data_IF_134060937806
#
_entry.id   IF_134060937806
#
_cell.length_a   1.000
_cell.length_b   1.000
_cell.length_c   1.000
_cell.angle_alpha   90.00
_cell.angle_beta   90.00
_cell.angle_gamma   90.00
#
_symmetry.space_group_name_H-M   'P 1'
#
loop_
_entity.id
_entity.type
_entity.pdbx_description
1 polymer ?
2 non-polymer ?
3 non-polymer ?
4 non-polymer ?
5 non-polymer ?
6 non-polymer ?
7 water ?
#
# COMPACT_ATOMS: atom_id res chain seq x y z
N UNK A 1 -26.97 31.20 5.68
CA UNK A 1 -26.42 30.40 6.77
C UNK A 1 -25.15 29.68 6.32
N UNK A 2 -24.24 29.41 7.25
CA UNK A 2 -23.05 28.67 6.85
C UNK A 2 -22.47 27.96 8.06
N UNK A 3 -21.73 26.89 7.78
CA UNK A 3 -21.00 26.21 8.82
C UNK A 3 -19.97 27.15 9.43
N UNK A 4 -19.73 26.99 10.72
CA UNK A 4 -18.64 27.71 11.34
C UNK A 4 -17.33 27.18 10.77
N UNK A 5 -16.41 28.06 10.35
CA UNK A 5 -15.14 27.56 9.78
C UNK A 5 -14.27 26.90 10.84
N UNK A 6 -13.57 25.83 10.43
CA UNK A 6 -12.64 25.18 11.33
C UNK A 6 -11.46 26.10 11.60
N UNK A 7 -11.01 26.13 12.85
CA UNK A 7 -9.94 27.03 13.26
C UNK A 7 -8.60 26.32 13.40
N UNK A 8 -8.58 25.00 13.23
CA UNK A 8 -7.37 24.20 13.35
C UNK A 8 -7.13 23.43 12.07
N UNK A 9 -5.86 23.27 11.70
CA UNK A 9 -5.53 22.49 10.52
C UNK A 9 -5.08 21.09 10.92
N UNK A 10 -5.23 20.10 10.05
CA UNK A 10 -4.89 18.72 10.42
C UNK A 10 -3.39 18.53 10.61
N UNK A 11 -3.05 17.59 11.49
CA UNK A 11 -1.66 17.23 11.68
C UNK A 11 -1.07 16.70 10.39
N UNK A 12 0.23 16.93 10.22
CA UNK A 12 0.92 16.43 9.05
C UNK A 12 1.42 15.01 9.25
N UNK A 13 1.42 14.24 8.16
CA UNK A 13 2.05 12.92 8.16
C UNK A 13 3.55 13.03 8.49
N UNK A 14 4.10 12.00 9.15
CA UNK A 14 5.50 11.99 9.54
C UNK A 14 6.31 11.07 8.61
N UNK A 15 6.87 11.66 7.57
CA UNK A 15 7.65 10.89 6.60
C UNK A 15 8.95 10.35 7.16
N UNK A 16 9.59 11.08 8.08
CA UNK A 16 10.80 10.57 8.70
C UNK A 16 10.50 9.31 9.51
N UNK A 17 9.38 9.31 10.24
CA UNK A 17 8.99 8.11 10.97
C UNK A 17 8.76 6.93 10.03
N UNK A 18 8.16 7.18 8.86
CA UNK A 18 7.95 6.11 7.89
C UNK A 18 9.28 5.58 7.36
N UNK A 19 10.26 6.46 7.13
CA UNK A 19 11.59 6.03 6.70
C UNK A 19 12.25 5.14 7.78
N UNK A 20 12.18 5.59 9.03
CA UNK A 20 12.75 4.80 10.12
C UNK A 20 12.08 3.44 10.22
N UNK A 21 10.74 3.40 10.06
CA UNK A 21 10.02 2.12 10.08
C UNK A 21 10.47 1.21 8.94
N UNK A 22 10.81 1.79 7.77
CA UNK A 22 11.30 0.95 6.68
C UNK A 22 12.61 0.31 7.07
N UNK A 23 13.52 1.10 7.64
CA UNK A 23 14.80 0.54 8.10
C UNK A 23 14.56 -0.57 9.11
N UNK A 24 13.65 -0.35 10.05
CA UNK A 24 13.42 -1.36 11.08
C UNK A 24 12.79 -2.62 10.50
N UNK A 25 11.90 -2.46 9.52
CA UNK A 25 11.24 -3.62 8.91
C UNK A 25 12.25 -4.46 8.15
N UNK A 26 13.13 -3.81 7.37
CA UNK A 26 14.15 -4.55 6.64
C UNK A 26 15.15 -5.19 7.59
N UNK A 27 15.49 -4.52 8.70
CA UNK A 27 16.37 -5.14 9.69
C UNK A 27 15.73 -6.38 10.30
N UNK A 28 14.43 -6.32 10.59
CA UNK A 28 13.75 -7.40 11.28
C UNK A 28 13.47 -8.58 10.37
N UNK A 29 13.21 -8.31 9.09
CA UNK A 29 12.68 -9.34 8.18
C UNK A 29 13.17 -9.04 6.76
N UNK A 30 14.47 -9.20 6.51
CA UNK A 30 14.98 -8.75 5.20
C UNK A 30 14.46 -9.58 4.04
N UNK A 31 14.44 -10.90 4.17
CA UNK A 31 13.94 -11.77 3.11
C UNK A 31 12.64 -12.38 3.59
N UNK A 32 11.57 -12.19 2.82
CA UNK A 32 10.20 -12.41 3.32
C UNK A 32 9.35 -13.18 2.32
N UNK A 33 9.89 -14.23 1.71
CA UNK A 33 9.08 -14.96 0.74
C UNK A 33 8.10 -15.88 1.46
N UNK A 34 6.99 -16.18 0.78
CA UNK A 34 5.93 -16.97 1.39
C UNK A 34 6.46 -18.32 1.85
N UNK A 35 6.20 -18.63 3.12
CA UNK A 35 6.64 -19.87 3.73
C UNK A 35 7.90 -19.76 4.55
N UNK A 36 8.62 -18.66 4.46
CA UNK A 36 9.93 -18.57 5.07
C UNK A 36 9.84 -18.06 6.51
N UNK A 37 10.87 -18.30 7.30
CA UNK A 37 10.91 -17.70 8.64
C UNK A 37 10.92 -16.19 8.59
N UNK A 38 11.56 -15.61 7.56
CA UNK A 38 11.56 -14.17 7.40
C UNK A 38 10.16 -13.61 7.21
N UNK A 39 9.33 -14.30 6.43
CA UNK A 39 7.94 -13.88 6.28
C UNK A 39 7.24 -13.85 7.63
N UNK A 40 7.47 -14.87 8.46
CA UNK A 40 6.85 -14.90 9.78
C UNK A 40 7.33 -13.73 10.65
N UNK A 41 8.62 -13.37 10.52
CA UNK A 41 9.13 -12.21 11.27
C UNK A 41 8.51 -10.91 10.77
N UNK A 42 8.24 -10.82 9.46
CA UNK A 42 7.57 -9.65 8.90
C UNK A 42 6.16 -9.52 9.48
N UNK A 43 5.45 -10.66 9.55
CA UNK A 43 4.11 -10.64 10.12
C UNK A 43 4.14 -10.25 11.58
N UNK A 44 5.14 -10.76 12.32
CA UNK A 44 5.28 -10.38 13.73
C UNK A 44 5.54 -8.88 13.86
N UNK A 45 6.35 -8.31 12.96
CA UNK A 45 6.64 -6.89 13.01
C UNK A 45 5.34 -6.09 12.81
N UNK A 46 4.54 -6.47 11.81
CA UNK A 46 3.27 -5.78 11.59
C UNK A 46 2.40 -5.86 12.84
N UNK A 47 2.21 -7.08 13.37
CA UNK A 47 1.37 -7.25 14.55
C UNK A 47 1.89 -6.45 15.73
N UNK A 48 3.20 -6.43 15.93
CA UNK A 48 3.79 -5.71 17.05
C UNK A 48 3.55 -4.21 16.95
N UNK A 49 3.26 -3.70 15.75
CA UNK A 49 2.99 -2.28 15.59
C UNK A 49 1.50 -1.95 15.62
N UNK A 50 0.65 -2.92 15.93
CA UNK A 50 -0.79 -2.72 16.02
C UNK A 50 -1.35 -3.32 17.30
N UNK A 51 -0.56 -3.33 18.37
CA UNK A 51 -1.04 -3.89 19.63
C UNK A 51 -2.31 -3.21 20.14
N UNK A 52 -2.46 -1.88 20.08
CA UNK A 52 -3.72 -1.30 20.56
C UNK A 52 -4.93 -1.78 19.76
N UNK A 53 -4.78 -1.87 18.45
CA UNK A 53 -5.88 -2.31 17.60
C UNK A 53 -6.21 -3.77 17.85
N UNK A 54 -5.20 -4.61 18.09
CA UNK A 54 -5.46 -6.00 18.47
C UNK A 54 -6.26 -6.05 19.76
N UNK A 55 -5.87 -5.24 20.76
CA UNK A 55 -6.58 -5.25 22.04
C UNK A 55 -8.02 -4.75 21.89
N UNK A 56 -8.30 -3.92 20.87
CA UNK A 56 -9.61 -3.32 20.65
C UNK A 56 -10.50 -4.18 19.76
N UNK A 57 -10.00 -5.28 19.21
CA UNK A 57 -10.77 -6.06 18.26
C UNK A 57 -10.82 -5.48 16.87
N UNK A 58 -9.87 -4.60 16.53
CA UNK A 58 -9.86 -3.91 15.25
C UNK A 58 -8.77 -4.43 14.32
N UNK A 59 -8.24 -5.62 14.57
CA UNK A 59 -7.16 -6.19 13.78
C UNK A 59 -7.60 -7.58 13.33
N UNK A 60 -7.62 -7.81 12.02
CA UNK A 60 -8.08 -9.06 11.44
C UNK A 60 -6.94 -9.76 10.72
N UNK A 61 -6.79 -11.05 10.99
CA UNK A 61 -5.89 -11.93 10.25
C UNK A 61 -6.77 -12.72 9.29
N UNK A 62 -6.52 -12.59 7.99
CA UNK A 62 -7.28 -13.24 6.94
C UNK A 62 -6.34 -14.28 6.32
N UNK A 63 -6.40 -15.51 6.84
CA UNK A 63 -5.51 -16.60 6.43
C UNK A 63 -6.21 -17.48 5.39
N UNK A 64 -5.46 -17.94 4.39
CA UNK A 64 -6.04 -18.82 3.38
C UNK A 64 -4.93 -19.67 2.79
N UNK A 65 -5.33 -20.74 2.09
CA UNK A 65 -4.39 -21.62 1.42
C UNK A 65 -4.45 -21.33 -0.08
N UNK A 66 -3.35 -20.83 -0.64
CA UNK A 66 -3.29 -20.47 -2.05
C UNK A 66 -2.80 -21.68 -2.85
N UNK A 67 -3.40 -21.91 -4.01
CA UNK A 67 -2.90 -22.89 -4.96
C UNK A 67 -1.91 -22.18 -5.87
N UNK A 68 -0.65 -22.60 -5.88
CA UNK A 68 0.39 -21.91 -6.62
C UNK A 68 1.18 -22.92 -7.43
N UNK A 69 2.02 -22.46 -8.37
CA UNK A 69 2.92 -23.39 -9.07
C UNK A 69 3.91 -24.09 -8.15
N UNK A 70 4.13 -23.59 -6.94
CA UNK A 70 4.98 -24.25 -5.97
C UNK A 70 4.20 -25.18 -5.04
N UNK A 71 2.91 -25.34 -5.28
CA UNK A 71 2.06 -26.16 -4.43
C UNK A 71 1.15 -25.29 -3.58
N UNK A 72 0.53 -25.94 -2.59
CA UNK A 72 -0.31 -25.20 -1.64
C UNK A 72 0.58 -24.38 -0.72
N UNK A 73 0.27 -23.10 -0.57
CA UNK A 73 1.03 -22.21 0.30
C UNK A 73 0.08 -21.43 1.19
N UNK A 74 0.33 -21.41 2.48
CA UNK A 74 -0.48 -20.61 3.38
C UNK A 74 -0.10 -19.15 3.24
N UNK A 75 -1.10 -18.27 3.15
CA UNK A 75 -0.91 -16.84 3.06
C UNK A 75 -1.78 -16.14 4.08
N UNK A 76 -1.35 -14.94 4.47
CA UNK A 76 -2.05 -14.17 5.49
C UNK A 76 -2.13 -12.71 5.09
N UNK A 77 -3.35 -12.21 4.89
CA UNK A 77 -3.56 -10.77 4.80
C UNK A 77 -3.86 -10.26 6.19
N UNK A 78 -3.53 -8.98 6.44
CA UNK A 78 -3.86 -8.34 7.70
C UNK A 78 -4.68 -7.09 7.41
N UNK A 79 -5.78 -6.90 8.14
CA UNK A 79 -6.64 -5.74 7.94
C UNK A 79 -6.79 -5.03 9.29
N UNK A 80 -6.48 -3.73 9.31
CA UNK A 80 -6.55 -2.93 10.53
C UNK A 80 -7.63 -1.88 10.31
N UNK A 81 -8.61 -1.84 11.19
CA UNK A 81 -9.75 -0.93 10.98
C UNK A 81 -9.69 0.27 11.92
N UNK A 82 -9.91 1.45 11.33
CA UNK A 82 -10.06 2.72 12.06
C UNK A 82 -11.47 3.22 11.74
N UNK A 83 -12.46 2.83 12.54
CA UNK A 83 -13.83 3.25 12.25
C UNK A 83 -13.96 4.75 12.27
N UNK A 84 -14.78 5.25 11.37
CA UNK A 84 -15.05 6.66 11.23
C UNK A 84 -16.35 7.05 11.88
N UNK A 85 -16.91 8.15 11.40
CA UNK A 85 -18.14 8.69 11.96
C UNK A 85 -19.29 8.65 10.97
N UNK A 86 -19.07 8.15 9.76
CA UNK A 86 -20.14 7.97 8.81
C UNK A 86 -19.92 6.67 8.06
N UNK A 87 -21.01 6.12 7.53
CA UNK A 87 -20.98 4.83 6.87
C UNK A 87 -20.19 4.91 5.57
N UNK A 88 -19.29 3.95 5.35
CA UNK A 88 -18.45 3.90 4.17
C UNK A 88 -17.00 3.76 4.59
N UNK A 89 -16.19 3.19 3.71
CA UNK A 89 -14.82 2.80 4.03
C UNK A 89 -13.88 3.24 2.91
N UNK A 90 -12.74 3.80 3.30
CA UNK A 90 -11.61 4.01 2.40
C UNK A 90 -10.56 2.99 2.79
N UNK A 91 -10.15 2.16 1.84
CA UNK A 91 -9.12 1.15 2.08
C UNK A 91 -7.78 1.68 1.57
N UNK A 92 -6.73 1.58 2.39
CA UNK A 92 -5.36 1.83 1.97
C UNK A 92 -4.64 0.49 2.01
N UNK A 93 -3.89 0.16 0.96
CA UNK A 93 -3.32 -1.19 0.85
C UNK A 93 -1.85 -1.14 0.45
N UNK A 94 -1.16 -2.21 0.82
CA UNK A 94 0.22 -2.45 0.41
C UNK A 94 0.45 -3.96 0.43
N UNK A 95 1.38 -4.44 -0.40
CA UNK A 95 1.87 -5.79 -0.20
C UNK A 95 3.07 -5.73 0.75
N UNK A 96 3.37 -6.88 1.39
CA UNK A 96 4.41 -6.88 2.41
C UNK A 96 5.48 -7.96 2.24
N UNK A 97 5.30 -8.90 1.33
CA UNK A 97 6.20 -10.04 1.17
C UNK A 97 7.17 -9.78 0.02
N UNK A 98 8.21 -10.63 -0.07
CA UNK A 98 9.17 -10.53 -1.18
C UNK A 98 9.03 -11.72 -2.12
N UNK A 99 9.63 -11.59 -3.31
CA UNK A 99 9.43 -12.53 -4.39
C UNK A 99 10.05 -13.90 -4.11
N UNK A 100 9.23 -14.95 -4.23
CA UNK A 100 9.72 -16.31 -4.06
C UNK A 100 10.84 -16.69 -5.04
N UNK A 101 10.79 -16.32 -6.32
CA UNK A 101 11.90 -16.67 -7.23
C UNK A 101 13.22 -15.99 -6.89
N UNK A 102 13.21 -14.96 -6.03
CA UNK A 102 14.41 -14.23 -5.63
C UNK A 102 14.91 -14.67 -4.26
N UNK A 103 14.44 -15.82 -3.77
CA UNK A 103 14.76 -16.24 -2.40
C UNK A 103 16.24 -16.55 -2.17
N UNK A 104 17.00 -16.85 -3.22
CA UNK A 104 18.41 -17.21 -3.06
C UNK A 104 19.38 -16.08 -3.40
N UNK A 105 18.88 -14.86 -3.57
CA UNK A 105 19.73 -13.68 -3.66
C UNK A 105 19.34 -12.73 -2.53
N UNK A 106 20.15 -11.68 -2.35
CA UNK A 106 19.93 -10.71 -1.29
C UNK A 106 18.90 -9.66 -1.70
N UNK A 107 17.72 -10.14 -2.03
CA UNK A 107 16.60 -9.26 -2.38
C UNK A 107 15.78 -9.02 -1.12
N UNK A 108 15.70 -7.76 -0.71
CA UNK A 108 15.01 -7.36 0.52
C UNK A 108 13.81 -6.47 0.26
N UNK A 109 13.55 -6.08 -0.98
CA UNK A 109 12.36 -5.30 -1.29
C UNK A 109 12.24 -4.03 -0.46
N UNK A 110 13.32 -3.25 -0.38
CA UNK A 110 13.28 -2.04 0.44
C UNK A 110 12.23 -1.06 -0.06
N UNK A 111 12.21 -0.81 -1.38
CA UNK A 111 11.18 0.05 -1.96
C UNK A 111 9.92 -0.75 -2.24
N UNK A 112 10.09 -1.98 -2.73
CA UNK A 112 9.01 -2.81 -3.27
C UNK A 112 8.42 -3.65 -2.13
N UNK A 113 7.45 -3.07 -1.43
CA UNK A 113 6.83 -3.71 -0.29
C UNK A 113 7.29 -3.13 1.02
N UNK A 114 8.60 -2.96 1.20
CA UNK A 114 9.09 -2.47 2.48
C UNK A 114 8.63 -1.06 2.78
N UNK A 115 8.84 -0.14 1.82
CA UNK A 115 8.57 1.27 2.05
C UNK A 115 7.09 1.51 2.29
N UNK A 116 6.21 0.75 1.62
CA UNK A 116 4.78 0.95 1.74
C UNK A 116 4.17 0.20 2.92
N UNK A 117 4.78 -0.91 3.34
CA UNK A 117 4.42 -1.50 4.63
C UNK A 117 4.71 -0.52 5.75
N UNK A 118 5.89 0.11 5.71
CA UNK A 118 6.22 1.15 6.69
C UNK A 118 5.30 2.35 6.59
N UNK A 119 4.99 2.79 5.37
CA UNK A 119 4.06 3.90 5.18
C UNK A 119 2.74 3.63 5.87
N UNK A 120 2.19 2.42 5.70
CA UNK A 120 0.90 2.13 6.30
C UNK A 120 0.98 1.89 7.81
N UNK A 121 2.08 1.36 8.31
CA UNK A 121 2.26 1.33 9.77
C UNK A 121 2.25 2.75 10.33
N UNK A 122 2.96 3.67 9.67
CA UNK A 122 2.95 5.05 10.13
C UNK A 122 1.57 5.68 10.00
N UNK A 123 0.85 5.33 8.93
CA UNK A 123 -0.54 5.77 8.83
C UNK A 123 -1.37 5.29 10.02
N UNK A 124 -1.14 4.05 10.46
CA UNK A 124 -1.82 3.57 11.66
C UNK A 124 -1.48 4.40 12.89
N UNK A 125 -0.21 4.76 13.04
CA UNK A 125 0.18 5.65 14.14
C UNK A 125 -0.56 6.98 14.04
N UNK A 126 -0.65 7.52 12.83
CA UNK A 126 -1.32 8.79 12.60
C UNK A 126 -2.81 8.69 12.97
N UNK A 127 -3.48 7.63 12.49
CA UNK A 127 -4.91 7.49 12.69
C UNK A 127 -5.26 7.12 14.13
N UNK A 128 -4.32 6.47 14.83
CA UNK A 128 -4.52 6.24 16.25
C UNK A 128 -4.53 7.55 17.01
N UNK A 129 -3.65 8.48 16.61
CA UNK A 129 -3.60 9.79 17.26
C UNK A 129 -4.67 10.76 16.77
N UNK A 130 -5.10 10.62 15.52
CA UNK A 130 -6.02 11.57 14.87
C UNK A 130 -7.13 10.75 14.22
N UNK A 131 -8.13 10.33 15.00
CA UNK A 131 -9.10 9.37 14.49
C UNK A 131 -9.86 9.94 13.30
N UNK A 132 -10.28 9.09 12.37
CA UNK A 132 -10.98 9.59 11.16
C UNK A 132 -12.34 10.15 11.51
N UNK A 133 -12.62 11.35 10.99
CA UNK A 133 -13.85 12.04 11.29
C UNK A 133 -14.91 11.84 10.21
N UNK A 134 -14.58 11.18 9.11
CA UNK A 134 -15.53 10.89 8.05
C UNK A 134 -15.68 9.39 7.87
N UNK A 135 -15.39 8.90 6.66
CA UNK A 135 -15.43 7.46 6.42
C UNK A 135 -14.42 6.71 7.29
N UNK A 136 -14.72 5.44 7.55
CA UNK A 136 -13.72 4.57 8.14
C UNK A 136 -12.51 4.49 7.24
N UNK A 137 -11.34 4.27 7.84
CA UNK A 137 -10.12 3.97 7.08
C UNK A 137 -9.68 2.57 7.49
N UNK A 138 -9.49 1.69 6.51
CA UNK A 138 -8.97 0.35 6.78
C UNK A 138 -7.63 0.21 6.08
N UNK A 139 -6.66 -0.35 6.80
CA UNK A 139 -5.32 -0.61 6.26
C UNK A 139 -5.22 -2.09 5.93
N UNK A 140 -4.77 -2.40 4.72
CA UNK A 140 -4.63 -3.78 4.28
C UNK A 140 -3.16 -4.04 3.99
N UNK A 141 -2.62 -5.04 4.64
CA UNK A 141 -1.28 -5.56 4.35
C UNK A 141 -1.52 -6.89 3.65
N UNK A 142 -1.34 -6.92 2.34
CA UNK A 142 -1.69 -8.12 1.61
C UNK A 142 -0.48 -8.97 1.25
N UNK A 143 -0.70 -10.28 1.27
CA UNK A 143 0.33 -11.27 1.02
C UNK A 143 0.26 -11.71 -0.44
N UNK A 144 1.37 -12.30 -0.89
CA UNK A 144 1.35 -13.01 -2.18
C UNK A 144 1.04 -12.15 -3.38
N UNK A 145 1.38 -10.85 -3.36
CA UNK A 145 1.18 -10.03 -4.56
C UNK A 145 2.10 -10.50 -5.68
N UNK A 146 3.34 -10.80 -5.36
CA UNK A 146 4.32 -11.16 -6.38
C UNK A 146 4.09 -12.58 -6.88
N UNK A 147 4.40 -12.81 -8.16
CA UNK A 147 4.26 -14.14 -8.74
C UNK A 147 5.14 -15.14 -7.99
N UNK A 148 4.61 -16.33 -7.78
CA UNK A 148 5.38 -17.42 -7.17
C UNK A 148 6.35 -18.01 -8.16
N UNK A 149 5.95 -18.12 -9.43
CA UNK A 149 6.82 -18.61 -10.48
C UNK A 149 7.07 -17.57 -11.56
N UNK A 150 6.02 -17.11 -12.25
CA UNK A 150 6.20 -16.14 -13.31
C UNK A 150 4.89 -15.38 -13.49
N UNK A 151 4.98 -14.07 -13.60
CA UNK A 151 3.80 -13.22 -13.53
C UNK A 151 2.78 -13.58 -14.61
N UNK A 152 1.54 -13.79 -14.19
CA UNK A 152 0.43 -14.07 -15.10
C UNK A 152 -0.86 -13.80 -14.35
N UNK A 153 -1.98 -13.87 -15.07
CA UNK A 153 -3.28 -13.62 -14.44
C UNK A 153 -3.57 -14.62 -13.33
N UNK A 154 -3.05 -15.84 -13.42
CA UNK A 154 -3.27 -16.81 -12.34
C UNK A 154 -2.14 -16.83 -11.33
N UNK A 155 -0.94 -16.37 -11.69
CA UNK A 155 0.20 -16.40 -10.77
C UNK A 155 0.60 -14.96 -10.43
N UNK A 156 -0.21 -14.34 -9.58
CA UNK A 156 0.02 -12.99 -9.09
C UNK A 156 -1.18 -12.64 -8.20
N UNK A 157 -0.99 -11.66 -7.32
CA UNK A 157 -2.12 -11.03 -6.63
C UNK A 157 -2.93 -12.01 -5.79
N UNK A 158 -2.27 -12.99 -5.17
CA UNK A 158 -3.03 -14.01 -4.46
C UNK A 158 -3.81 -13.42 -3.30
N UNK A 159 -3.17 -12.56 -2.52
CA UNK A 159 -3.83 -12.02 -1.33
C UNK A 159 -5.02 -11.14 -1.67
N UNK A 160 -4.88 -10.27 -2.69
CA UNK A 160 -6.01 -9.42 -3.04
C UNK A 160 -7.08 -10.14 -3.85
N UNK A 161 -6.73 -11.15 -4.65
CA UNK A 161 -7.79 -11.93 -5.28
C UNK A 161 -8.63 -12.61 -4.22
N UNK A 162 -7.98 -13.16 -3.19
CA UNK A 162 -8.72 -13.78 -2.10
C UNK A 162 -9.56 -12.75 -1.35
N UNK A 163 -8.97 -11.60 -1.01
CA UNK A 163 -9.68 -10.62 -0.19
C UNK A 163 -10.85 -10.01 -0.95
N UNK A 164 -10.65 -9.68 -2.23
CA UNK A 164 -11.74 -9.13 -3.02
C UNK A 164 -12.89 -10.13 -3.14
N UNK A 165 -12.57 -11.42 -3.31
CA UNK A 165 -13.64 -12.41 -3.37
C UNK A 165 -14.37 -12.53 -2.03
N UNK A 166 -13.62 -12.53 -0.93
CA UNK A 166 -14.21 -12.62 0.42
C UNK A 166 -15.16 -11.45 0.67
N UNK A 167 -14.70 -10.25 0.35
CA UNK A 167 -15.51 -9.06 0.58
C UNK A 167 -16.67 -8.94 -0.41
N UNK A 168 -16.52 -9.51 -1.61
CA UNK A 168 -17.67 -9.57 -2.51
C UNK A 168 -18.75 -10.48 -1.95
N UNK A 169 -18.34 -11.64 -1.43
CA UNK A 169 -19.31 -12.63 -0.95
C UNK A 169 -20.05 -12.13 0.28
N UNK A 170 -19.38 -11.38 1.16
CA UNK A 170 -20.04 -10.97 2.40
C UNK A 170 -20.64 -9.56 2.35
N UNK A 171 -20.61 -8.89 1.21
CA UNK A 171 -21.23 -7.60 1.07
C UNK A 171 -20.36 -6.42 1.45
N UNK A 172 -19.11 -6.65 1.85
CA UNK A 172 -18.24 -5.54 2.25
C UNK A 172 -17.91 -4.62 1.08
N UNK A 173 -17.78 -5.17 -0.13
CA UNK A 173 -17.34 -4.34 -1.26
C UNK A 173 -18.27 -3.16 -1.51
N UNK A 174 -19.57 -3.32 -1.25
CA UNK A 174 -20.53 -2.26 -1.47
C UNK A 174 -20.19 -1.01 -0.67
N UNK A 175 -19.49 -1.18 0.46
CA UNK A 175 -19.20 -0.08 1.35
C UNK A 175 -17.93 0.68 1.01
N UNK A 176 -17.15 0.19 0.06
CA UNK A 176 -15.83 0.75 -0.19
C UNK A 176 -15.97 1.96 -1.12
N UNK A 177 -15.66 3.13 -0.59
CA UNK A 177 -15.69 4.35 -1.36
C UNK A 177 -14.50 4.46 -2.30
N UNK A 178 -13.36 3.91 -1.88
CA UNK A 178 -12.15 3.94 -2.70
C UNK A 178 -11.16 2.95 -2.12
N UNK A 179 -10.41 2.28 -3.01
CA UNK A 179 -9.29 1.42 -2.65
C UNK A 179 -8.02 2.08 -3.16
N UNK A 180 -7.17 2.54 -2.23
CA UNK A 180 -5.97 3.31 -2.55
C UNK A 180 -4.76 2.43 -2.25
N UNK A 181 -4.04 2.04 -3.29
CA UNK A 181 -2.89 1.15 -3.17
C UNK A 181 -1.62 1.98 -3.18
N UNK A 182 -0.71 1.70 -2.26
CA UNK A 182 0.61 2.33 -2.23
C UNK A 182 1.62 1.31 -2.74
N UNK A 183 2.42 1.69 -3.72
CA UNK A 183 3.41 0.70 -4.24
C UNK A 183 4.66 1.43 -4.73
N UNK A 184 5.81 1.13 -4.10
CA UNK A 184 7.12 1.58 -4.59
C UNK A 184 7.31 3.09 -4.51
N UNK A 185 6.74 3.71 -3.47
CA UNK A 185 6.77 5.16 -3.38
C UNK A 185 7.83 5.69 -2.42
N UNK A 186 8.79 4.84 -2.01
CA UNK A 186 9.93 5.32 -1.26
C UNK A 186 11.09 5.78 -2.12
N UNK A 187 11.05 5.48 -3.41
CA UNK A 187 12.10 5.77 -4.38
C UNK A 187 12.60 7.19 -4.21
N UNK A 188 13.93 7.33 -4.00
CA UNK A 188 14.53 8.65 -3.84
C UNK A 188 14.26 9.58 -5.02
N UNK A 189 14.06 9.02 -6.21
CA UNK A 189 13.68 9.79 -7.40
C UNK A 189 12.21 9.49 -7.68
N UNK A 190 11.34 10.20 -6.99
CA UNK A 190 9.92 9.84 -6.95
C UNK A 190 9.13 10.55 -8.05
N UNK A 191 8.36 9.78 -8.79
CA UNK A 191 7.27 10.37 -9.55
C UNK A 191 6.19 9.31 -9.70
N UNK A 192 4.96 9.68 -9.35
CA UNK A 192 3.84 8.75 -9.39
C UNK A 192 3.33 8.66 -10.82
N UNK A 193 3.38 7.47 -11.39
CA UNK A 193 2.86 7.31 -12.74
C UNK A 193 1.35 7.50 -12.77
N UNK A 194 0.84 7.96 -13.91
CA UNK A 194 -0.60 7.99 -14.16
C UNK A 194 -1.02 6.62 -14.67
N UNK A 195 -1.64 5.82 -13.81
CA UNK A 195 -2.04 4.46 -14.17
C UNK A 195 -3.41 4.48 -14.84
N UNK A 196 -3.44 4.18 -16.15
CA UNK A 196 -4.71 4.16 -16.88
C UNK A 196 -5.65 3.06 -16.39
N UNK A 197 -5.17 2.08 -15.63
CA UNK A 197 -6.07 1.09 -15.05
C UNK A 197 -6.82 1.62 -13.84
N UNK A 198 -6.44 2.77 -13.31
CA UNK A 198 -7.11 3.34 -12.13
C UNK A 198 -8.36 4.12 -12.53
N UNK A 199 -9.25 4.30 -11.56
CA UNK A 199 -10.53 4.92 -11.84
C UNK A 199 -10.31 6.40 -12.15
N UNK A 200 -10.87 6.92 -13.25
CA UNK A 200 -10.58 8.32 -13.64
C UNK A 200 -10.87 9.36 -12.55
N UNK A 201 -11.99 9.25 -11.82
CA UNK A 201 -12.22 10.30 -10.82
C UNK A 201 -11.16 10.29 -9.73
N UNK A 202 -10.59 9.11 -9.43
CA UNK A 202 -9.51 9.04 -8.45
C UNK A 202 -8.20 9.57 -9.02
N UNK A 203 -7.91 9.33 -10.31
CA UNK A 203 -6.74 9.95 -10.92
C UNK A 203 -6.84 11.47 -10.88
N UNK A 204 -8.01 12.01 -11.24
CA UNK A 204 -8.21 13.45 -11.21
C UNK A 204 -8.04 13.97 -9.79
N UNK A 205 -8.54 13.21 -8.82
CA UNK A 205 -8.44 13.64 -7.44
C UNK A 205 -7.00 13.63 -6.96
N UNK A 206 -6.20 12.66 -7.40
CA UNK A 206 -4.79 12.65 -7.02
C UNK A 206 -4.06 13.84 -7.62
N UNK A 207 -4.38 14.21 -8.85
CA UNK A 207 -3.79 15.44 -9.41
C UNK A 207 -4.16 16.66 -8.57
N UNK A 208 -5.43 16.73 -8.12
CA UNK A 208 -5.84 17.82 -7.23
C UNK A 208 -5.14 17.76 -5.89
N UNK A 209 -5.00 16.55 -5.33
CA UNK A 209 -4.33 16.40 -4.04
C UNK A 209 -2.88 16.86 -4.13
N UNK A 210 -2.22 16.58 -5.27
CA UNK A 210 -0.85 17.05 -5.45
C UNK A 210 -0.81 18.57 -5.50
N UNK A 211 -1.75 19.20 -6.22
CA UNK A 211 -1.83 20.67 -6.20
C UNK A 211 -1.98 21.17 -4.77
N UNK A 212 -2.91 20.58 -4.01
CA UNK A 212 -3.23 21.08 -2.68
C UNK A 212 -2.07 20.93 -1.71
N UNK A 213 -1.22 19.92 -1.90
CA UNK A 213 -0.11 19.66 -1.00
C UNK A 213 1.21 20.21 -1.51
N UNK A 214 1.20 20.92 -2.65
CA UNK A 214 2.43 21.46 -3.21
C UNK A 214 3.38 20.44 -3.79
N UNK A 215 2.86 19.30 -4.25
CA UNK A 215 3.68 18.20 -4.73
C UNK A 215 3.39 17.88 -6.20
N UNK A 216 2.92 18.85 -6.98
CA UNK A 216 2.59 18.55 -8.38
C UNK A 216 3.80 18.07 -9.16
N UNK A 217 5.01 18.49 -8.77
CA UNK A 217 6.21 18.06 -9.48
C UNK A 217 6.43 16.55 -9.38
N UNK A 218 5.71 15.85 -8.52
CA UNK A 218 5.97 14.45 -8.25
C UNK A 218 4.88 13.54 -8.78
N UNK A 219 3.92 14.05 -9.55
CA UNK A 219 2.73 13.30 -9.91
C UNK A 219 2.49 13.39 -11.41
N UNK A 220 2.42 12.23 -12.06
CA UNK A 220 1.94 12.06 -13.43
C UNK A 220 2.91 12.47 -14.54
N UNK A 221 4.23 12.44 -14.28
CA UNK A 221 5.20 12.66 -15.35
C UNK A 221 5.00 11.66 -16.48
N UNK A 222 4.85 10.39 -16.15
CA UNK A 222 4.71 9.33 -17.12
C UNK A 222 3.31 8.75 -17.04
N UNK A 223 2.77 8.39 -18.19
CA UNK A 223 1.48 7.72 -18.30
C UNK A 223 1.72 6.27 -18.71
N UNK A 224 1.08 5.35 -18.01
CA UNK A 224 1.22 3.93 -18.32
C UNK A 224 -0.02 3.21 -17.84
N UNK A 225 0.07 1.88 -17.75
CA UNK A 225 -0.99 1.06 -17.18
C UNK A 225 -0.31 -0.05 -16.41
N UNK A 226 -0.76 -0.29 -15.18
CA UNK A 226 -0.05 -1.16 -14.25
C UNK A 226 -0.92 -2.35 -13.87
N UNK A 227 -0.30 -3.53 -13.82
CA UNK A 227 -0.92 -4.71 -13.24
C UNK A 227 -0.45 -4.81 -11.79
N UNK A 228 -1.39 -4.75 -10.86
CA UNK A 228 -1.06 -4.66 -9.44
C UNK A 228 -2.29 -5.05 -8.63
N UNK A 229 -2.15 -4.95 -7.31
CA UNK A 229 -3.13 -5.40 -6.31
C UNK A 229 -4.48 -4.70 -6.40
N UNK A 230 -4.62 -3.63 -7.18
CA UNK A 230 -5.91 -2.97 -7.35
C UNK A 230 -6.82 -3.67 -8.34
N UNK A 231 -6.27 -4.49 -9.25
CA UNK A 231 -7.10 -5.10 -10.28
C UNK A 231 -8.21 -6.02 -9.76
N UNK A 232 -8.01 -6.85 -8.73
CA UNK A 232 -9.12 -7.70 -8.27
C UNK A 232 -10.29 -6.91 -7.72
N UNK A 233 -10.03 -5.69 -7.24
CA UNK A 233 -11.11 -4.81 -6.77
C UNK A 233 -11.76 -4.09 -7.94
N UNK A 234 -10.94 -3.59 -8.88
CA UNK A 234 -11.47 -2.85 -10.01
C UNK A 234 -12.36 -3.72 -10.86
N UNK A 235 -11.98 -4.99 -11.05
CA UNK A 235 -12.79 -5.87 -11.90
C UNK A 235 -14.16 -6.17 -11.28
N UNK A 236 -14.35 -5.85 -10.00
CA UNK A 236 -15.62 -6.00 -9.33
C UNK A 236 -16.31 -4.66 -9.12
N UNK A 237 -15.87 -3.61 -9.81
CA UNK A 237 -16.56 -2.33 -9.78
C UNK A 237 -16.16 -1.39 -8.65
N UNK A 238 -15.15 -1.74 -7.87
CA UNK A 238 -14.70 -0.86 -6.78
C UNK A 238 -13.85 0.26 -7.38
N UNK A 239 -14.04 1.52 -6.97
CA UNK A 239 -13.13 2.59 -7.40
C UNK A 239 -11.73 2.37 -6.84
N UNK A 240 -10.72 2.43 -7.71
CA UNK A 240 -9.35 2.11 -7.29
C UNK A 240 -8.37 3.17 -7.78
N UNK A 241 -7.26 3.29 -7.05
CA UNK A 241 -6.14 4.12 -7.49
C UNK A 241 -4.85 3.44 -7.06
N UNK A 242 -3.95 3.22 -8.01
CA UNK A 242 -2.61 2.74 -7.69
C UNK A 242 -1.66 3.93 -7.64
N UNK A 243 -1.27 4.31 -6.42
CA UNK A 243 -0.29 5.38 -6.21
C UNK A 243 1.07 4.68 -6.25
N UNK A 244 1.65 4.62 -7.44
CA UNK A 244 2.81 3.79 -7.72
C UNK A 244 3.84 4.59 -8.49
N UNK A 245 5.11 4.37 -8.16
CA UNK A 245 6.24 4.79 -8.99
C UNK A 245 6.84 3.48 -9.53
N UNK A 246 6.51 3.16 -10.78
CA UNK A 246 7.00 1.92 -11.38
C UNK A 246 8.31 2.13 -12.13
N UNK A 247 8.84 3.35 -12.12
CA UNK A 247 10.09 3.66 -12.80
C UNK A 247 11.19 3.76 -11.75
N UNK A 248 11.72 2.61 -11.36
CA UNK A 248 12.58 2.48 -10.19
C UNK A 248 14.00 2.25 -10.67
N UNK A 249 14.82 3.30 -10.61
CA UNK A 249 16.21 3.22 -10.96
C UNK A 249 16.49 3.41 -12.43
N UNK A 250 17.77 3.59 -12.78
CA UNK A 250 18.13 3.84 -14.19
C UNK A 250 18.00 2.57 -15.03
N UNK A 251 17.36 2.69 -16.17
CA UNK A 251 17.20 1.57 -17.10
C UNK A 251 18.42 1.53 -17.99
N UNK A 252 19.10 0.39 -18.02
CA UNK A 252 20.28 0.22 -18.85
C UNK A 252 20.15 -1.09 -19.61
N UNK A 253 21.08 -1.33 -20.53
CA UNK A 253 21.11 -2.59 -21.24
C UNK A 253 21.15 -3.77 -20.28
N UNK A 254 21.94 -3.68 -19.23
CA UNK A 254 22.09 -4.79 -18.31
C UNK A 254 21.02 -4.81 -17.23
N UNK A 255 20.41 -3.66 -16.91
CA UNK A 255 19.32 -3.58 -15.93
C UNK A 255 18.14 -2.90 -16.60
N UNK A 256 17.44 -3.61 -17.49
CA UNK A 256 16.37 -2.95 -18.26
C UNK A 256 15.20 -2.50 -17.42
N UNK A 257 15.09 -2.97 -16.17
CA UNK A 257 14.03 -2.55 -15.27
C UNK A 257 14.62 -1.83 -14.05
N UNK A 258 15.80 -1.24 -14.21
CA UNK A 258 16.38 -0.51 -13.09
C UNK A 258 16.66 -1.42 -11.89
N UNK A 259 16.30 -0.93 -10.70
CA UNK A 259 16.49 -1.67 -9.47
C UNK A 259 15.36 -2.63 -9.16
N UNK A 260 14.28 -2.60 -9.92
CA UNK A 260 13.11 -3.42 -9.66
C UNK A 260 13.44 -4.90 -9.73
N UNK A 261 13.16 -5.63 -8.66
CA UNK A 261 13.36 -7.07 -8.58
C UNK A 261 14.83 -7.45 -8.72
N UNK A 262 15.73 -6.59 -8.26
CA UNK A 262 17.14 -6.92 -8.16
C UNK A 262 17.60 -6.72 -6.73
N UNK A 263 18.79 -7.25 -6.43
CA UNK A 263 19.40 -7.05 -5.12
C UNK A 263 19.79 -5.60 -4.86
N UNK A 264 19.66 -4.71 -5.85
CA UNK A 264 19.91 -3.30 -5.62
C UNK A 264 18.71 -2.58 -5.01
N UNK A 265 17.59 -3.26 -4.78
CA UNK A 265 16.43 -2.63 -4.15
C UNK A 265 16.67 -2.62 -2.64
N UNK A 266 17.47 -1.64 -2.20
CA UNK A 266 18.00 -1.56 -0.84
C UNK A 266 17.67 -0.22 -0.20
N UNK A 267 17.96 -0.11 1.10
CA UNK A 267 17.54 1.06 1.88
C UNK A 267 18.18 2.34 1.37
N UNK A 268 19.38 2.27 0.77
CA UNK A 268 19.99 3.48 0.22
C UNK A 268 19.25 4.02 -1.00
N UNK A 269 18.25 3.31 -1.52
CA UNK A 269 17.48 3.78 -2.67
C UNK A 269 16.24 4.54 -2.30
N UNK A 270 15.91 4.64 -1.02
CA UNK A 270 14.67 5.29 -0.61
C UNK A 270 14.99 6.49 0.27
N UNK A 271 13.99 7.35 0.46
CA UNK A 271 14.23 8.55 1.25
C UNK A 271 13.00 8.92 2.05
N UNK A 272 13.27 9.60 3.17
CA UNK A 272 12.18 10.18 3.95
C UNK A 272 11.42 11.23 3.15
N UNK A 273 12.11 11.96 2.28
CA UNK A 273 11.43 13.00 1.49
C UNK A 273 10.33 12.38 0.63
N UNK A 274 10.64 11.28 -0.06
CA UNK A 274 9.63 10.59 -0.86
C UNK A 274 8.49 10.05 0.00
N UNK A 275 8.82 9.44 1.15
CA UNK A 275 7.75 8.94 2.00
C UNK A 275 6.89 10.07 2.56
N UNK A 276 7.48 11.25 2.78
CA UNK A 276 6.71 12.42 3.21
C UNK A 276 5.72 12.82 2.14
N UNK A 277 6.17 12.88 0.89
CA UNK A 277 5.29 13.24 -0.22
C UNK A 277 4.15 12.22 -0.32
N UNK A 278 4.49 10.93 -0.27
CA UNK A 278 3.48 9.89 -0.36
C UNK A 278 2.44 10.01 0.75
N UNK A 279 2.90 10.17 2.00
CA UNK A 279 1.94 10.30 3.09
C UNK A 279 1.08 11.55 2.99
N UNK A 280 1.68 12.69 2.58
CA UNK A 280 0.91 13.91 2.37
C UNK A 280 -0.19 13.67 1.34
N UNK A 281 0.15 12.97 0.25
CA UNK A 281 -0.85 12.69 -0.79
C UNK A 281 -1.96 11.79 -0.26
N UNK A 282 -1.61 10.74 0.49
CA UNK A 282 -2.65 9.86 1.03
C UNK A 282 -3.59 10.60 1.97
N UNK A 283 -3.06 11.42 2.88
CA UNK A 283 -3.95 12.14 3.80
C UNK A 283 -4.85 13.12 3.04
N UNK A 284 -4.30 13.78 2.01
CA UNK A 284 -5.12 14.70 1.23
C UNK A 284 -6.17 13.95 0.42
N UNK A 285 -5.83 12.77 -0.12
CA UNK A 285 -6.83 11.95 -0.81
C UNK A 285 -7.98 11.60 0.13
N UNK A 286 -7.66 11.21 1.37
CA UNK A 286 -8.73 10.90 2.32
C UNK A 286 -9.64 12.11 2.52
N UNK A 287 -9.05 13.30 2.67
CA UNK A 287 -9.88 14.49 2.85
C UNK A 287 -10.77 14.73 1.63
N UNK A 288 -10.21 14.56 0.44
CA UNK A 288 -10.97 14.84 -0.78
C UNK A 288 -12.06 13.79 -1.02
N UNK A 289 -11.80 12.53 -0.65
CA UNK A 289 -12.84 11.51 -0.77
C UNK A 289 -13.96 11.80 0.19
N UNK A 290 -13.62 12.22 1.42
CA UNK A 290 -14.65 12.59 2.37
C UNK A 290 -15.50 13.74 1.83
N UNK A 291 -14.84 14.74 1.24
CA UNK A 291 -15.56 15.89 0.69
C UNK A 291 -16.49 15.49 -0.45
N UNK A 292 -16.02 14.58 -1.32
CA UNK A 292 -16.84 14.10 -2.43
C UNK A 292 -18.13 13.45 -1.94
N UNK A 293 -18.06 12.71 -0.84
CA UNK A 293 -19.23 12.13 -0.22
C UNK A 293 -19.84 10.99 -0.99
X LIG B 1 7.77 -6.42 -6.97
X LIG C 1 11.03 6.77 -9.84
X LIG D 1 8.39 19.31 -2.12
X LIG D 1 7.17 19.20 -2.95
X LIG D 1 8.46 18.24 -1.10
X LIG D 1 9.58 19.19 -3.00
X LIG D 1 8.47 20.68 -1.58
X LIG E 1 3.80 -20.66 7.22
X LIG E 1 4.25 -21.82 6.44
X LIG E 1 2.47 -20.93 7.74
X LIG E 1 3.73 -19.47 6.34
X LIG E 1 4.71 -20.42 8.34
X LIG F 1 -9.78 -14.69 -9.62
X LIG F 1 -11.04 -15.25 -10.10
X LIG F 1 -8.98 -15.74 -9.01
X LIG F 1 -9.08 -14.13 -10.77
X LIG F 1 -10.09 -13.64 -8.66
X LIG G 1 -12.88 11.90 18.27
X LIG G 1 -12.98 11.06 17.08
X LIG G 1 -12.51 11.07 19.41
X LIG G 1 -11.87 12.96 18.08
X LIG G 1 -14.19 12.52 18.51
X LIG H 1 25.50 -1.09 -15.89
X LIG H 1 24.44 -1.17 -14.89
X LIG H 1 26.62 -1.95 -15.49
X LIG H 1 25.97 0.29 -16.01
X LIG H 1 24.98 -1.54 -17.19
X LIG I 1 11.67 8.24 -16.20
X LIG I 1 11.12 6.89 -16.21
X LIG I 1 12.13 8.60 -14.86
X LIG I 1 12.79 8.30 -17.15
X LIG I 1 10.64 9.20 -16.61
X LIG J 1 10.35 -9.52 -12.93
X LIG J 1 9.37 -9.90 -13.95
X LIG J 1 10.31 -10.49 -11.84
X LIG J 1 11.69 -9.47 -13.51
X LIG J 1 10.01 -8.19 -12.43
X LIG K 1 -16.68 11.89 -12.56
X LIG K 1 -15.65 12.75 -12.13
X LIG K 1 -17.52 11.46 -11.35
X LIG K 1 -16.91 11.79 -10.16
X LIG K 1 -17.61 9.92 -11.51
X LIG K 1 -18.18 9.40 -10.34
X LIG L 1 -10.20 -20.91 2.82
X LIG L 1 -10.08 -19.90 1.84
X LIG L 1 -8.78 -21.41 3.13
X LIG L 1 -8.03 -21.48 2.02
X LIG L 1 -8.92 -22.79 3.77
X LIG L 1 -7.65 -23.09 4.24
X LIG M 1 4.12 23.66 -6.97
X LIG M 1 4.82 23.35 -5.80
X LIG M 1 2.70 23.02 -6.90
X LIG M 1 2.79 21.70 -6.52
X LIG M 1 1.92 23.89 -5.89
X LIG M 1 0.68 23.31 -5.68
X LIG N 1 -15.44 -8.90 6.54
X LIG N 1 -15.12 -9.93 5.63
X LIG N 1 -14.26 -8.84 7.51
X LIG N 1 -13.10 -8.40 6.81
X LIG N 1 -14.70 -7.82 8.63
X LIG N 1 -15.73 -8.40 9.41
X LIG O 1 8.03 21.47 1.59
X LIG O 1 8.80 22.12 0.63
X LIG O 1 7.08 20.49 0.92
X LIG O 1 7.44 19.15 1.20
X LIG O 1 5.65 20.89 1.43
X LIG O 1 4.77 20.91 0.26
X LIG P 1 16.01 12.45 3.17
X LIG P 1 17.28 12.29 2.33
X LIG P 1 16.16 13.62 4.10
X LIG P 1 15.80 11.22 4.04
X LIG P 1 14.91 12.63 2.27
X LIG P 1 17.01 12.60 0.98
X LIG P 1 15.09 13.57 4.99
X LIG P 1 16.07 9.96 3.46
#
# INVERSE_FOLDING_TARGET
AQKAPAQNSPARFNGQAAYNLTRQYIAAAPKRWVGSPGHAKAEAFIKDHFKPEIAQGRFETDRFTAGTPAGLLEMRNYIVRYPGKKDGVIVLATHYETNYPLRDINFVGANDGGSTTALLIEMGNYLRAHPPQGYSIWLVFDDGEEAIQSWSATDSLYGTRHLAAKWSQDGTLKKIKAFLLADMIGDKDLNIDRDANSTPWLLDMLKQAAKNTGHSAYVFKNSTAVEDDHLPFAKRGVPVLDIIDIDYGPRTFSMPDGYHHTAEDTLDKISAHSLQIAGDLFLEMIRLINQRG
ZN ZN
NA NA
SO4 S O1 O2 O3 O4
SO4 S O1 O2 O3 O4
SO4 S O1 O2 O3 O4
SO4 S O1 O2 O3 O4
SO4 S O1 O2 O3 O4
SO4 S O1 O2 O3 O4
SO4 S O1 O2 O3 O4
GOL C1 O1 C2 O2 C3 O3
GOL C1 O1 C2 O2 C3 O3
GOL C1 O1 C2 O2 C3 O3
GOL C1 O1 C2 O2 C3 O3
GOL C1 O1 C2 O2 C3 O3
TRS C C1 C2 C3 N O1 O2 O3
#
